data_IF_563092036615
#
_entry.id   IF_563092036615
#
_cell.length_a   1.000
_cell.length_b   1.000
_cell.length_c   1.000
_cell.angle_alpha   90.00
_cell.angle_beta   90.00
_cell.angle_gamma   90.00
#
_symmetry.space_group_name_H-M   'P 1'
#
loop_
_entity.id
_entity.type
_entity.pdbx_description
1 polymer ?
#
# COMPACT_ATOMS: atom_id res chain seq x y z
N UNK A 1 0.36 -12.47 1.81
CA UNK A 1 -0.61 -12.59 0.85
C UNK A 1 -0.89 -13.82 1.60
N UNK A 2 -2.43 -13.87 2.35
CA UNK A 2 -2.91 -15.07 2.87
C UNK A 2 -3.44 -16.05 1.70
N UNK A 3 -3.12 -17.18 1.81
CA UNK A 3 -3.63 -18.09 0.91
C UNK A 3 -5.01 -18.71 1.00
N UNK A 4 -5.58 -18.29 2.03
CA UNK A 4 -7.22 -18.07 2.49
C UNK A 4 -7.56 -16.85 1.43
N UNK A 5 -7.34 -16.05 1.44
CA UNK A 5 -7.90 -14.91 0.22
C UNK A 5 -8.22 -15.08 -1.36
N UNK A 6 -7.17 -16.56 -1.67
CA UNK A 6 -6.98 -16.01 -2.98
C UNK A 6 -8.38 -17.72 -2.81
N UNK A 7 -7.94 -18.39 -1.94
CA UNK A 7 -9.13 -20.19 -2.07
C UNK A 7 -10.96 -18.98 -2.31
N UNK A 8 -10.77 -18.17 -1.09
CA UNK A 8 -12.05 -17.64 -1.00
C UNK A 8 -12.19 -17.29 -2.42
N UNK A 9 -11.64 -16.10 -3.08
CA UNK A 9 -11.81 -15.50 -4.45
C UNK A 9 -12.35 -16.61 -5.49
N UNK A 10 -11.48 -17.82 -5.73
CA UNK A 10 -11.62 -19.31 -6.68
C UNK A 10 -13.47 -19.23 -6.13
N UNK A 11 -13.22 -19.55 -5.45
CA UNK A 11 -14.52 -20.25 -4.61
C UNK A 11 -15.94 -19.29 -5.21
N UNK A 12 -16.00 -17.86 -4.74
CA UNK A 12 -16.69 -17.25 -4.92
C UNK A 12 -17.03 -17.10 -6.55
N UNK A 13 -16.01 -17.63 -7.75
CA UNK A 13 -16.03 -17.24 -8.74
C UNK A 13 -16.72 -17.97 -9.47
N UNK A 14 -15.93 -19.43 -9.04
CA UNK A 14 -17.00 -20.98 -9.29
C UNK A 14 -18.16 -20.47 -8.62
N UNK A 15 -18.80 -20.48 -7.62
CA UNK A 15 -19.98 -19.90 -7.14
C UNK A 15 -21.50 -19.29 -8.35
N UNK A 16 -20.19 -18.46 -9.12
CA UNK A 16 -21.07 -17.21 -9.98
C UNK A 16 -21.27 -18.09 -11.14
N UNK A 17 -20.54 -19.13 -11.64
CA UNK A 17 -20.74 -19.84 -13.06
C UNK A 17 -22.59 -20.64 -12.97
N UNK A 18 -22.54 -20.67 -14.33
CA UNK A 18 -23.78 -21.01 -14.59
C UNK A 18 -24.29 -22.74 -14.01
N UNK A 19 -25.65 -23.16 -14.04
CA UNK A 19 -25.39 -24.34 -13.49
C UNK A 19 -25.37 -25.70 -14.03
N UNK A 20 -25.06 -25.52 -15.50
CA UNK A 20 -24.86 -26.30 -16.58
C UNK A 20 -23.07 -26.69 -16.48
N UNK A 21 -22.44 -25.78 -15.88
CA UNK A 21 -21.20 -25.72 -15.65
C UNK A 21 -20.54 -26.11 -14.41
N UNK A 22 -21.58 -26.37 -13.40
CA UNK A 22 -21.21 -26.55 -11.87
C UNK A 22 -20.81 -28.00 -11.69
N UNK A 23 -21.04 -29.19 -12.52
CA UNK A 23 -20.91 -30.50 -12.59
C UNK A 23 -19.30 -30.50 -12.50
N UNK A 24 -18.70 -29.72 -13.49
CA UNK A 24 -17.30 -29.86 -13.71
C UNK A 24 -16.53 -28.74 -12.38
N UNK A 25 -17.16 -28.13 -10.83
CA UNK A 25 -16.68 -27.82 -10.25
C UNK A 25 -15.29 -27.89 -9.83
N UNK A 26 -14.71 -29.08 -9.48
CA UNK A 26 -13.08 -29.67 -9.14
C UNK A 26 -12.89 -29.16 -10.47
N UNK A 27 -12.54 -29.37 -11.14
CA UNK A 27 -11.85 -28.70 -12.59
C UNK A 27 -11.75 -27.57 -12.83
N UNK A 28 -12.89 -27.29 -12.76
CA UNK A 28 -12.97 -25.25 -12.86
C UNK A 28 -12.63 -24.71 -11.77
N UNK A 29 -12.67 -24.97 -10.51
CA UNK A 29 -11.94 -24.24 -9.51
C UNK A 29 -10.17 -24.49 -9.42
N UNK A 30 -9.81 -25.85 -9.79
CA UNK A 30 -8.34 -25.49 -9.73
C UNK A 30 -7.75 -24.92 -11.10
N UNK A 31 -8.90 -24.85 -12.00
CA UNK A 31 -8.08 -24.02 -13.37
C UNK A 31 -8.34 -22.47 -12.87
N UNK A 32 -9.05 -21.95 -12.58
CA UNK A 32 -9.43 -20.82 -11.45
C UNK A 32 -8.58 -20.46 -10.99
N UNK A 33 -8.16 -20.99 -10.24
CA UNK A 33 -7.11 -20.98 -8.90
C UNK A 33 -5.67 -20.68 -9.51
N UNK A 34 -5.22 -21.08 -10.36
CA UNK A 34 -3.89 -21.21 -11.71
C UNK A 34 -4.07 -20.21 -12.20
N UNK A 35 -5.19 -19.68 -12.59
CA UNK A 35 -4.92 -18.48 -13.22
C UNK A 35 -5.30 -17.33 -12.42
N UNK A 36 -5.73 -17.42 -11.77
CA UNK A 36 -5.69 -16.09 -10.35
C UNK A 36 -3.75 -16.21 -10.44
N UNK A 37 -3.05 -17.39 -9.86
CA UNK A 37 -1.90 -17.62 -9.35
C UNK A 37 -1.02 -16.87 -10.79
N UNK A 38 -1.09 -17.09 -11.68
CA UNK A 38 -0.49 -16.44 -12.69
C UNK A 38 -0.83 -15.08 -12.84
N UNK A 39 -1.96 -14.49 -12.75
CA UNK A 39 -2.22 -13.39 -13.51
C UNK A 39 -1.57 -12.41 -11.60
N UNK A 40 -1.33 -12.78 -10.47
CA UNK A 40 -1.28 -12.24 -9.27
C UNK A 40 0.64 -12.35 -9.10
N UNK A 41 1.09 -13.28 -9.97
CA UNK A 41 2.59 -13.63 -10.39
C UNK A 41 3.07 -12.00 -11.08
N UNK A 42 2.19 -12.06 -12.38
CA UNK A 42 2.32 -11.11 -13.16
C UNK A 42 1.94 -9.65 -12.56
N UNK A 43 1.16 -9.16 -11.71
CA UNK A 43 1.17 -8.26 -10.73
C UNK A 43 2.76 -8.00 -9.95
N UNK A 44 3.18 -6.92 -10.18
CA UNK A 44 4.38 -6.48 -9.30
C UNK A 44 3.55 -6.19 -7.93
N UNK A 45 3.15 -6.88 -7.29
CA UNK A 45 2.77 -6.98 -5.97
C UNK A 45 3.97 -7.35 -4.97
N UNK A 46 3.91 -5.96 -4.10
CA UNK A 46 5.08 -5.74 -3.20
C UNK A 46 4.25 -6.87 -1.38
N UNK A 47 5.04 -7.76 -0.79
CA UNK A 47 5.03 -7.98 0.19
C UNK A 47 3.84 -7.10 1.15
N UNK A 48 2.93 -7.61 2.24
CA UNK A 48 2.54 -6.82 3.38
C UNK A 48 3.65 -5.82 3.97
N UNK A 49 4.58 -7.31 4.78
CA UNK A 49 5.60 -6.21 5.16
C UNK A 49 6.52 -5.62 4.52
N UNK A 50 7.15 -5.33 3.37
CA UNK A 50 7.69 -4.48 2.30
C UNK A 50 6.76 -3.19 2.55
N UNK A 51 5.10 -3.20 2.16
CA UNK A 51 4.22 -2.35 2.34
C UNK A 51 4.05 -1.69 3.51
N UNK A 52 4.60 -2.71 4.72
CA UNK A 52 4.43 -1.53 6.14
C UNK A 52 5.78 -1.21 6.26
N UNK A 53 6.94 -1.36 5.83
CA UNK A 53 8.32 -1.10 5.97
C UNK A 53 8.19 -0.02 5.63
N UNK A 54 7.78 0.43 4.38
CA UNK A 54 7.31 1.78 3.26
C UNK A 54 6.58 2.32 3.68
N UNK A 55 5.53 2.68 4.57
CA UNK A 55 4.60 3.24 5.69
C UNK A 55 5.02 3.90 6.72
N UNK A 56 5.74 3.43 7.14
CA UNK A 56 7.25 3.48 8.60
C UNK A 56 7.95 4.68 8.08
N UNK A 57 8.89 4.08 7.01
CA UNK A 57 9.97 5.00 6.40
C UNK A 57 9.06 6.42 5.64
N UNK A 58 8.07 6.66 5.29
CA UNK A 58 7.14 7.54 4.53
C UNK A 58 7.18 8.59 6.03
N UNK A 59 5.93 7.91 7.52
CA UNK A 59 6.08 8.55 8.38
C UNK A 59 7.11 9.51 8.75
N UNK A 60 8.31 8.66 9.07
CA UNK A 60 9.12 9.29 9.58
C UNK A 60 9.78 10.42 8.78
N UNK A 61 9.39 10.17 7.65
CA UNK A 61 10.10 11.14 6.76
C UNK A 61 9.01 12.44 6.79
N UNK A 62 7.84 12.11 6.62
CA UNK A 62 6.82 13.39 7.38
C UNK A 62 7.40 14.19 8.27
N UNK A 63 7.48 13.26 9.50
CA UNK A 63 7.89 13.69 10.67
C UNK A 63 9.39 14.59 10.53
N UNK A 64 10.57 14.34 9.75
CA UNK A 64 11.41 15.05 9.80
C UNK A 64 11.18 16.24 8.40
N UNK A 65 10.39 16.17 7.56
CA UNK A 65 10.21 16.92 6.87
C UNK A 65 9.69 18.34 8.04
N UNK A 66 8.45 18.20 8.69
CA UNK A 66 7.80 19.14 9.60
C UNK A 66 8.86 19.74 10.57
N UNK A 67 9.71 18.95 10.90
CA UNK A 67 10.87 19.28 12.45
C UNK A 67 12.09 20.67 11.22
N UNK A 68 12.48 20.21 10.00
CA UNK A 68 12.98 20.97 9.27
C UNK A 68 12.12 22.44 8.75
N UNK A 69 10.86 22.23 8.51
CA UNK A 69 9.64 23.18 8.20
C UNK A 69 9.70 24.56 9.34
N UNK A 70 9.67 23.78 10.47
CA UNK A 70 9.92 24.41 11.87
C UNK A 70 11.33 25.16 11.95
N UNK A 71 12.48 24.45 11.76
CA UNK A 71 13.49 25.18 11.83
C UNK A 71 13.89 26.22 10.97
N UNK A 72 13.51 26.19 9.64
CA UNK A 72 13.53 27.43 8.87
C UNK A 72 12.57 27.95 9.03
N UNK A 73 11.24 28.31 9.92
CA UNK A 73 10.65 29.38 10.23
C UNK A 73 11.16 29.76 11.24
N UNK A 74 11.84 29.24 12.04
CA UNK A 74 12.48 29.95 13.21
C UNK A 74 13.73 31.09 12.62
N UNK A 75 14.44 30.07 11.71
CA UNK A 75 15.66 30.64 11.26
C UNK A 75 15.20 32.11 10.20
N UNK A 76 14.35 31.95 9.37
CA UNK A 76 13.70 32.94 8.90
C UNK A 76 13.29 34.62 9.76
N UNK A 77 12.21 34.00 10.95
CA UNK A 77 12.09 35.15 11.83
C UNK A 77 13.46 35.19 12.91
N UNK A 78 14.19 34.99 13.09
CA UNK A 78 15.19 35.42 13.70
C UNK A 78 16.41 36.40 12.38
N UNK A 79 16.57 35.75 11.16
CA UNK A 79 16.90 36.95 10.24
C UNK A 79 16.05 38.22 10.11
N UNK A 80 14.96 38.27 10.42
CA UNK A 80 13.82 38.91 10.01
C UNK A 80 14.18 40.04 10.96
N UNK A 81 14.27 39.87 12.29
CA UNK A 81 14.46 40.39 13.41
C UNK A 81 15.71 40.55 14.10
N UNK A 82 16.75 40.69 13.33
CA UNK A 82 17.99 40.97 13.26
C UNK A 82 18.08 42.54 12.73
N UNK A 83 17.24 42.52 11.38
CA UNK A 83 16.86 43.51 10.58
C UNK A 83 16.30 44.82 11.12
N UNK A 84 15.17 44.58 11.89
CA UNK A 84 14.75 45.76 12.90
C UNK A 84 16.12 46.83 13.56
N UNK A 85 16.10 47.87 13.32
CA UNK A 85 17.34 48.67 13.99
C UNK A 85 17.01 48.76 15.55
N UNK A 86 18.24 48.35 16.23
CA UNK A 86 18.26 48.71 17.29
C UNK A 86 18.01 49.86 17.80
N UNK A 87 16.02 50.60 17.95
CA UNK A 87 15.64 51.06 18.73
C UNK A 87 16.24 51.81 20.44
N UNK A 88 17.31 52.15 20.49
CA UNK A 88 17.84 52.94 21.56
C UNK A 88 19.20 52.95 21.57
#
# INVERSE_FOLDING_TARGET
MDPKTLDDLARRLAEALPEGVKHMQQDVEKNLRAALESAFSRMNLVTREEFDVQQAVLARTREKVEQLERLVDALEKQLLHEDKPRQG
#
